data_IF_908354778691
#
_entry.id   IF_908354778691
#
_cell.length_a   1.000
_cell.length_b   1.000
_cell.length_c   1.000
_cell.angle_alpha   90.00
_cell.angle_beta   90.00
_cell.angle_gamma   90.00
#
_symmetry.space_group_name_H-M   'P 1'
#
loop_
_entity.id
_entity.type
_entity.pdbx_description
1 polymer ?
#
# COMPACT_ATOMS: atom_id res chain seq x y z
N UNK A 1 46.29 55.35 29.04
CA UNK A 1 45.38 54.58 29.80
C UNK A 1 44.04 54.53 30.34
N UNK A 2 42.44 54.51 29.47
CA UNK A 2 41.88 54.95 29.74
C UNK A 2 41.02 53.09 29.67
N UNK A 3 40.23 53.06 30.64
CA UNK A 3 39.32 51.98 30.38
C UNK A 3 37.89 52.01 29.21
N UNK A 4 38.03 51.11 28.89
CA UNK A 4 36.74 50.82 27.51
C UNK A 4 35.62 50.88 28.87
N UNK A 5 34.54 51.84 28.14
CA UNK A 5 33.23 51.50 28.85
C UNK A 5 31.98 50.80 28.11
N UNK A 6 32.30 49.26 28.85
CA UNK A 6 30.68 48.23 28.21
C UNK A 6 29.77 49.19 28.54
N UNK A 7 28.89 49.35 27.59
CA UNK A 7 27.63 49.51 27.89
C UNK A 7 27.01 48.68 27.63
N UNK A 8 25.96 48.34 28.39
CA UNK A 8 25.13 47.33 28.59
C UNK A 8 24.04 47.84 28.05
N UNK A 9 23.03 47.31 26.89
CA UNK A 9 21.50 47.35 26.59
C UNK A 9 22.12 47.40 24.87
N UNK A 10 20.92 46.61 23.87
CA UNK A 10 20.60 46.15 23.06
C UNK A 10 20.49 47.69 22.02
N UNK A 11 20.59 48.83 22.62
CA UNK A 11 19.97 50.04 21.72
C UNK A 11 20.57 50.29 20.51
N UNK A 12 20.14 50.63 19.78
CA UNK A 12 20.90 51.05 18.16
C UNK A 12 21.39 52.89 18.42
N UNK A 13 22.47 53.30 18.41
CA UNK A 13 23.05 54.37 18.21
C UNK A 13 22.37 55.05 17.36
N UNK A 14 21.55 56.22 17.30
CA UNK A 14 20.97 57.08 16.62
C UNK A 14 20.67 58.47 17.01
N UNK A 15 20.68 59.48 16.12
CA UNK A 15 20.65 61.11 16.63
C UNK A 15 19.46 61.12 16.89
N UNK A 16 19.10 61.89 17.79
CA UNK A 16 17.52 62.52 18.57
C UNK A 16 16.99 62.81 17.29
N UNK A 17 17.14 63.18 16.27
CA UNK A 17 16.79 63.69 15.26
C UNK A 17 16.20 62.59 14.32
N UNK A 18 16.98 61.27 14.36
CA UNK A 18 16.57 60.40 13.68
C UNK A 18 15.87 59.40 14.31
N UNK A 19 15.37 59.66 15.97
CA UNK A 19 14.65 58.84 16.82
C UNK A 19 13.18 60.03 16.58
N UNK A 20 13.19 60.83 16.47
CA UNK A 20 12.22 61.63 16.10
C UNK A 20 11.33 61.39 14.79
N UNK A 21 12.19 61.36 13.72
CA UNK A 21 11.55 60.89 12.16
C UNK A 21 11.49 59.41 11.94
N UNK A 22 12.18 59.09 12.90
CA UNK A 22 11.23 57.21 12.82
C UNK A 22 10.16 56.73 13.19
N UNK A 23 9.79 57.37 14.97
CA UNK A 23 8.78 57.63 15.74
C UNK A 23 7.67 58.15 15.01
N UNK A 24 7.73 59.09 14.39
CA UNK A 24 6.61 59.91 13.80
C UNK A 24 6.34 59.28 12.25
N UNK A 25 7.52 58.57 11.86
CA UNK A 25 7.07 57.54 10.74
C UNK A 25 6.84 56.10 11.30
N UNK A 26 6.40 55.91 12.26
CA UNK A 26 6.22 54.30 12.56
C UNK A 26 7.61 53.38 12.29
N UNK A 27 8.70 53.30 11.96
CA UNK A 27 9.83 52.96 11.67
C UNK A 27 10.36 52.26 12.58
N UNK A 28 10.94 50.91 13.11
CA UNK A 28 11.90 50.36 13.83
C UNK A 28 13.19 50.99 13.66
N UNK A 29 13.80 51.51 14.90
CA UNK A 29 15.64 51.64 14.41
C UNK A 29 16.16 50.41 13.50
N UNK A 30 15.48 49.30 14.37
CA UNK A 30 16.33 48.17 13.59
C UNK A 30 16.44 47.84 12.50
N UNK A 31 15.41 48.43 12.11
CA UNK A 31 14.87 47.81 10.22
C UNK A 31 16.11 48.64 9.12
N UNK A 32 17.04 49.56 9.89
CA UNK A 32 17.03 50.97 8.90
C UNK A 32 18.87 50.83 8.65
N UNK A 33 18.73 50.52 7.59
CA UNK A 33 20.40 50.32 7.13
C UNK A 33 21.27 50.97 7.30
N UNK A 34 22.38 50.85 8.12
CA UNK A 34 23.78 52.09 7.92
C UNK A 34 25.01 51.45 7.91
N UNK A 35 25.82 52.34 7.63
CA UNK A 35 26.90 51.86 8.06
C UNK A 35 27.61 51.49 9.32
N UNK A 36 28.64 50.41 9.42
CA UNK A 36 28.80 49.71 10.58
C UNK A 36 29.98 51.13 11.30
N UNK A 37 29.37 50.78 12.70
CA UNK A 37 30.62 52.22 13.71
C UNK A 37 29.87 53.52 13.74
N UNK A 38 28.95 53.48 12.91
CA UNK A 38 28.11 55.27 12.98
C UNK A 38 26.52 55.19 13.85
N UNK A 39 26.34 56.25 14.65
CA UNK A 39 25.17 56.69 14.81
C UNK A 39 24.01 56.77 13.38
N UNK A 40 22.53 56.43 13.80
CA UNK A 40 21.66 56.24 12.53
C UNK A 40 21.63 58.42 12.60
N UNK A 41 21.29 59.09 11.25
CA UNK A 41 21.30 60.14 10.77
C UNK A 41 19.82 60.06 10.46
N UNK A 42 19.25 61.27 10.57
CA UNK A 42 18.13 61.65 10.32
C UNK A 42 17.61 61.24 8.28
N UNK A 43 18.83 61.66 7.87
CA UNK A 43 19.13 60.69 6.19
C UNK A 43 19.35 59.33 6.20
N UNK A 44 19.79 58.80 6.71
CA UNK A 44 19.56 57.31 7.09
C UNK A 44 17.79 56.83 7.11
N UNK A 45 16.98 57.82 7.81
CA UNK A 45 15.29 57.17 8.23
C UNK A 45 14.88 57.63 6.67
N UNK A 46 15.05 58.57 6.43
CA UNK A 46 14.49 59.64 5.01
C UNK A 46 15.07 58.89 3.68
N UNK A 47 16.02 57.67 3.71
CA UNK A 47 16.64 57.34 2.44
C UNK A 47 15.53 55.86 2.93
N UNK A 48 15.47 55.34 4.10
CA UNK A 48 14.26 54.19 4.46
C UNK A 48 13.20 54.47 4.09
N UNK A 49 12.76 55.84 4.11
CA UNK A 49 11.21 55.97 4.02
C UNK A 49 10.64 56.01 2.13
N UNK A 50 11.86 56.51 1.66
CA UNK A 50 12.13 56.52 0.25
C UNK A 50 12.25 55.49 -0.63
N UNK A 51 12.58 54.43 0.18
CA UNK A 51 12.65 52.79 -0.34
C UNK A 51 10.94 52.27 -0.10
N UNK A 52 10.38 52.57 1.02
CA UNK A 52 9.21 52.25 1.35
C UNK A 52 7.93 53.20 0.37
N UNK A 53 8.70 54.19 -0.27
CA UNK A 53 6.99 54.75 -1.09
C UNK A 53 7.32 54.44 -2.66
N UNK A 54 8.59 54.17 -2.72
CA UNK A 54 9.01 53.99 -4.61
C UNK A 54 8.41 52.70 -5.22
N UNK A 55 7.28 52.57 -4.80
CA UNK A 55 6.62 51.15 -5.25
C UNK A 55 6.42 52.18 -6.87
N UNK A 56 6.50 50.92 -7.99
CA UNK A 56 6.76 51.80 -9.45
C UNK A 56 4.75 51.16 -9.76
N UNK A 57 3.86 52.48 -9.50
CA UNK A 57 2.51 51.81 -9.87
C UNK A 57 1.98 53.18 -10.84
N UNK A 58 1.04 52.39 -11.42
CA UNK A 58 -0.16 53.50 -11.87
C UNK A 58 -0.59 54.48 -11.16
N UNK A 59 -1.18 55.74 -11.40
CA UNK A 59 -2.31 56.38 -10.66
C UNK A 59 -3.51 56.04 -10.41
N UNK A 60 -3.78 55.23 -11.47
CA UNK A 60 -4.93 54.54 -11.02
C UNK A 60 -4.78 53.12 -10.12
N UNK A 61 -3.85 52.61 -9.79
CA UNK A 61 -3.73 51.28 -9.19
C UNK A 61 -3.82 51.75 -7.79
N UNK A 62 -2.59 52.89 -7.61
CA UNK A 62 -2.72 53.31 -6.45
C UNK A 62 -4.06 54.55 -5.81
N UNK A 63 -5.03 54.57 -6.50
CA UNK A 63 -6.01 54.96 -5.85
C UNK A 63 -7.09 54.02 -5.64
N UNK A 64 -7.08 52.73 -6.35
CA UNK A 64 -7.51 51.75 -6.25
C UNK A 64 -7.16 50.66 -5.10
N UNK A 65 -5.88 50.66 -4.56
CA UNK A 65 -5.22 49.83 -3.86
C UNK A 65 -5.86 50.56 -2.86
N UNK A 66 -5.81 52.43 -2.41
CA UNK A 66 -5.87 52.80 -1.35
C UNK A 66 -7.56 52.61 -0.83
N UNK A 67 -8.59 52.30 -2.09
CA UNK A 67 -10.03 51.81 -1.71
C UNK A 67 -9.91 50.68 -1.86
N UNK A 68 -9.23 49.57 -1.93
CA UNK A 68 -9.75 48.47 -1.58
C UNK A 68 -8.52 48.13 -0.32
N UNK A 69 -7.72 48.66 0.41
CA UNK A 69 -7.13 48.68 1.54
C UNK A 69 -5.88 47.52 0.98
N UNK A 70 -5.36 47.39 0.02
CA UNK A 70 -4.30 46.41 -0.52
C UNK A 70 -2.87 47.16 -0.58
N UNK A 71 -2.42 46.47 -0.08
CA UNK A 71 -0.07 47.04 0.39
C UNK A 71 0.20 46.84 -1.67
N UNK A 72 0.54 47.73 -1.82
CA UNK A 72 1.24 47.78 -3.14
C UNK A 72 2.65 47.17 -3.24
N UNK A 73 2.99 47.04 -1.84
CA UNK A 73 4.28 46.53 -1.47
C UNK A 73 4.03 44.98 -2.25
N UNK A 74 3.14 44.49 -1.90
CA UNK A 74 3.24 42.89 -1.94
C UNK A 74 2.26 42.80 -3.55
N UNK A 75 2.26 43.84 -4.02
CA UNK A 75 1.79 43.15 -6.02
C UNK A 75 2.60 43.04 -6.57
N UNK A 76 2.57 42.46 -7.25
CA UNK A 76 3.62 41.74 -8.52
C UNK A 76 3.16 42.63 -9.76
N UNK A 77 4.14 43.90 -10.54
CA UNK A 77 3.76 44.79 -11.45
C UNK A 77 3.58 43.98 -12.35
N UNK A 78 2.32 43.66 -13.44
CA UNK A 78 2.58 43.39 -15.13
C UNK A 78 2.94 44.52 -16.23
N UNK A 79 3.00 45.38 -15.60
CA UNK A 79 3.48 46.62 -16.71
C UNK A 79 5.11 46.84 -16.88
N UNK A 80 4.83 47.84 -17.53
CA UNK A 80 6.49 47.80 -18.35
C UNK A 80 7.49 48.53 -17.03
N UNK A 81 8.65 47.52 -17.22
CA UNK A 81 9.41 47.96 -16.21
C UNK A 81 8.71 47.13 -14.84
N UNK A 82 7.73 46.47 -14.46
CA UNK A 82 7.43 46.12 -13.31
C UNK A 82 6.65 47.04 -13.01
N UNK A 83 6.08 47.65 -13.35
CA UNK A 83 5.01 48.87 -13.12
C UNK A 83 3.36 48.20 -12.83
N UNK A 84 2.93 48.26 -11.44
CA UNK A 84 1.94 47.71 -10.98
C UNK A 84 0.60 48.75 -12.26
N UNK A 85 -0.19 48.01 -12.28
CA UNK A 85 -1.50 48.75 -13.16
C UNK A 85 -2.47 47.74 -12.45
N UNK A 86 -4.21 48.76 -12.61
CA UNK A 86 -4.83 48.36 -11.79
C UNK A 86 -5.60 46.93 -11.75
N UNK A 87 -5.37 45.86 -13.04
CA UNK A 87 -5.45 44.92 -13.14
C UNK A 87 -4.75 43.39 -11.85
N UNK A 88 -3.55 44.16 -11.61
CA UNK A 88 -2.73 43.63 -10.96
C UNK A 88 -3.49 43.84 -9.10
N UNK A 89 -3.56 44.98 -8.96
CA UNK A 89 -4.28 45.66 -7.42
C UNK A 89 -5.50 44.45 -7.38
N UNK A 90 -6.50 44.44 -8.76
CA UNK A 90 -7.58 43.42 -8.74
C UNK A 90 -7.57 42.64 -8.33
N UNK A 91 -6.26 41.80 -8.74
CA UNK A 91 -6.10 40.50 -8.59
C UNK A 91 -5.41 40.52 -7.05
N UNK A 92 -4.75 40.98 -6.24
CA UNK A 92 -4.16 40.80 -5.30
C UNK A 92 -6.00 41.45 -4.41
N UNK A 93 -6.19 41.98 -4.43
CA UNK A 93 -7.79 42.37 -3.75
C UNK A 93 -8.39 41.42 -3.92
N UNK A 94 -8.67 40.31 -4.84
CA UNK A 94 -9.78 39.71 -4.57
C UNK A 94 -9.41 38.30 -3.94
N UNK A 95 -10.20 38.19 -2.63
CA UNK A 95 -9.86 37.08 -1.77
C UNK A 95 -9.03 35.90 -2.22
N UNK A 96 -7.89 35.38 -1.37
CA UNK A 96 -6.99 34.13 -1.49
C UNK A 96 -8.60 32.98 -1.87
N UNK A 97 -8.80 32.57 -3.19
CA UNK A 97 -9.45 31.01 -2.90
C UNK A 97 -8.82 30.06 -1.70
N UNK A 98 -10.11 29.98 -0.79
CA UNK A 98 -9.58 28.68 0.02
C UNK A 98 -8.74 27.53 -0.32
N UNK A 99 -7.30 27.97 -0.28
CA UNK A 99 -6.52 26.56 -0.74
C UNK A 99 -7.79 25.27 -0.80
N UNK A 100 -7.59 24.53 -1.85
CA UNK A 100 -8.89 23.19 -1.95
C UNK A 100 -8.05 22.32 -0.79
N UNK A 101 -8.60 22.14 -0.03
CA UNK A 101 -9.06 21.26 1.25
C UNK A 101 -9.04 19.83 0.42
N UNK A 102 -9.00 19.68 -0.84
CA UNK A 102 -9.04 18.55 -1.65
C UNK A 102 -7.18 18.26 -2.04
N UNK A 103 -6.55 18.52 -1.61
CA UNK A 103 -4.82 18.78 -1.88
C UNK A 103 -4.75 16.57 -1.55
N UNK A 104 -4.42 15.85 -3.05
CA UNK A 104 -4.19 14.66 -2.55
C UNK A 104 -3.01 13.91 -1.30
N UNK A 105 -3.90 13.47 -0.29
CA UNK A 105 -2.57 12.71 0.67
C UNK A 105 -1.81 12.19 -0.01
N UNK A 106 -0.36 12.64 0.53
CA UNK A 106 0.61 11.73 -0.42
C UNK A 106 1.10 10.68 0.98
N UNK A 107 1.06 9.19 0.10
CA UNK A 107 1.28 8.31 1.23
C UNK A 107 2.64 7.89 0.87
N UNK A 108 4.00 7.88 1.28
CA UNK A 108 5.34 6.91 0.73
C UNK A 108 5.10 5.80 0.72
N UNK A 109 5.68 5.17 0.05
CA UNK A 109 5.82 3.92 -0.26
C UNK A 109 6.76 3.56 0.31
N UNK A 110 6.82 2.38 1.21
CA UNK A 110 7.60 1.17 2.44
C UNK A 110 8.54 0.62 1.10
N UNK A 111 9.86 0.19 2.02
CA UNK A 111 10.36 -0.72 0.94
C UNK A 111 9.74 -2.15 0.04
N UNK A 112 9.04 -2.76 1.56
CA UNK A 112 8.40 -3.76 1.57
C UNK A 112 7.11 -3.49 0.23
N UNK A 113 6.05 -2.51 0.36
CA UNK A 113 5.52 -2.40 -0.87
C UNK A 113 5.87 -2.06 -2.06
N UNK A 114 7.05 -1.25 -1.86
CA UNK A 114 7.85 -1.88 -3.49
C UNK A 114 8.19 -2.51 -4.25
N UNK A 115 8.72 -3.31 -3.20
CA UNK A 115 8.81 -5.41 -3.81
C UNK A 115 7.55 -5.79 -3.93
N UNK A 116 6.20 -5.63 -3.30
CA UNK A 116 5.68 -6.41 -3.89
C UNK A 116 4.92 -5.65 -5.23
N UNK A 117 5.28 -4.25 -5.52
CA UNK A 117 4.32 -3.61 -6.48
C UNK A 117 5.27 -3.81 -8.25
N UNK A 118 6.48 -3.93 -7.68
CA UNK A 118 7.44 -4.48 -8.36
C UNK A 118 7.31 -5.92 -9.22
N UNK A 119 6.89 -6.99 -7.70
CA UNK A 119 7.06 -8.84 -8.49
C UNK A 119 5.45 -8.92 -8.51
N UNK A 120 4.63 -8.30 -8.16
CA UNK A 120 3.31 -8.18 -9.31
C UNK A 120 3.22 -7.69 -10.17
N UNK A 121 3.45 -6.77 -10.58
CA UNK A 121 4.11 -5.88 -12.34
C UNK A 121 5.05 -7.10 -12.87
N UNK A 122 6.06 -7.11 -12.47
CA UNK A 122 6.76 -8.17 -13.19
C UNK A 122 5.65 -9.74 -13.21
N UNK A 123 5.62 -10.16 -12.55
CA UNK A 123 4.91 -11.60 -12.68
C UNK A 123 3.80 -11.33 -14.22
N UNK A 124 2.71 -10.02 -13.97
CA UNK A 124 1.37 -10.18 -15.08
C UNK A 124 2.15 -10.09 -16.12
N UNK A 125 3.54 -9.09 -16.58
CA UNK A 125 4.37 -8.75 -17.53
C UNK A 125 4.99 -9.90 -18.51
N UNK A 126 5.39 -11.10 -17.18
CA UNK A 126 6.69 -12.33 -17.93
C UNK A 126 5.77 -13.81 -18.26
N UNK A 127 4.27 -13.55 -17.36
CA UNK A 127 3.91 -14.84 -17.89
C UNK A 127 2.81 -14.69 -18.42
N UNK A 128 2.33 -15.51 -19.14
CA UNK A 128 0.72 -16.07 -20.13
C UNK A 128 -0.56 -16.49 -18.65
N UNK A 129 -0.30 -15.27 -17.94
CA UNK A 129 -1.17 -15.81 -17.22
C UNK A 129 -2.85 -15.97 -17.69
N UNK A 130 -3.86 -16.79 -17.46
CA UNK A 130 -5.02 -17.12 -17.34
C UNK A 130 -5.49 -17.42 -16.33
N UNK A 131 -7.20 -17.88 -16.21
CA UNK A 131 -7.37 -17.55 -14.75
C UNK A 131 -8.81 -18.69 -15.06
N UNK A 132 -8.97 -19.76 -14.89
CA UNK A 132 -10.75 -20.48 -14.16
C UNK A 132 -11.03 -20.26 -13.26
N UNK A 133 -12.13 -20.79 -13.18
CA UNK A 133 -13.39 -20.82 -11.98
C UNK A 133 -14.23 -22.19 -11.68
N UNK A 134 -14.32 -22.87 -10.89
CA UNK A 134 -15.61 -23.72 -10.65
C UNK A 134 -16.10 -23.93 -9.05
N UNK A 135 -17.59 -23.71 -9.09
CA UNK A 135 -18.19 -23.82 -8.15
C UNK A 135 -18.22 -25.50 -7.33
N UNK A 136 -17.75 -26.01 -6.27
CA UNK A 136 -17.72 -26.54 -5.19
C UNK A 136 -18.63 -27.00 -4.21
N UNK A 137 -19.20 -28.21 -4.18
CA UNK A 137 -19.91 -28.64 -2.91
C UNK A 137 -18.88 -28.69 -1.80
N UNK A 138 -18.91 -28.02 -0.80
CA UNK A 138 -17.59 -28.16 0.55
C UNK A 138 -18.75 -28.52 1.57
N UNK A 139 -19.60 -29.03 1.44
CA UNK A 139 -20.92 -29.61 3.03
C UNK A 139 -20.08 -31.11 3.63
N UNK A 140 -19.74 -31.76 2.88
CA UNK A 140 -18.85 -32.89 3.41
C UNK A 140 -17.53 -32.29 4.12
N UNK A 141 -16.84 -31.68 3.38
CA UNK A 141 -16.15 -31.04 3.97
C UNK A 141 -16.14 -30.38 5.14
N UNK A 142 -17.01 -29.48 5.40
CA UNK A 142 -17.30 -28.58 6.56
C UNK A 142 -18.00 -29.86 7.57
N UNK A 143 -18.28 -30.33 7.39
CA UNK A 143 -19.14 -31.78 8.33
C UNK A 143 -18.18 -32.31 8.66
N UNK A 144 -16.90 -32.86 8.24
CA UNK A 144 -15.63 -33.44 8.62
C UNK A 144 -14.40 -32.58 9.22
N UNK A 145 -14.67 -31.44 9.21
CA UNK A 145 -13.84 -30.03 9.75
C UNK A 145 -14.65 -30.32 11.29
N UNK A 146 -16.05 -29.78 11.35
CA UNK A 146 -16.57 -30.26 12.74
C UNK A 146 -16.44 -31.41 13.35
N UNK A 147 -16.71 -32.83 13.13
CA UNK A 147 -15.87 -34.14 13.40
C UNK A 147 -14.31 -33.94 13.88
N UNK A 148 -13.61 -33.11 13.12
CA UNK A 148 -12.31 -33.61 13.51
C UNK A 148 -11.89 -31.89 14.63
N UNK A 149 -12.77 -31.33 14.54
CA UNK A 149 -12.43 -30.35 15.76
C UNK A 149 -13.24 -30.86 16.94
N UNK A 150 -14.22 -31.50 17.08
CA UNK A 150 -14.66 -31.88 18.21
C UNK A 150 -13.63 -33.28 18.99
N UNK A 151 -12.89 -33.46 18.23
CA UNK A 151 -11.71 -34.32 18.77
C UNK A 151 -10.26 -33.79 18.59
N UNK A 152 -10.52 -32.38 18.95
CA UNK A 152 -9.36 -31.40 18.88
C UNK A 152 -7.98 -31.76 20.07
N UNK A 153 -8.43 -32.26 20.63
CA UNK A 153 -7.70 -32.68 21.77
C UNK A 153 -6.71 -33.67 22.19
N UNK A 154 -7.22 -34.86 20.78
CA UNK A 154 -6.93 -36.27 20.58
C UNK A 154 -5.67 -35.78 19.69
N UNK A 155 -6.00 -34.59 18.50
CA UNK A 155 -4.80 -34.04 17.56
C UNK A 155 -4.35 -33.38 18.24
N UNK A 156 -4.50 -32.86 19.11
CA UNK A 156 -3.28 -31.34 19.67
C UNK A 156 -3.24 -30.38 18.94
N UNK A 157 -3.92 -30.25 17.78
CA UNK A 157 -4.20 -28.98 16.95
C UNK A 157 -5.85 -28.78 16.71
N UNK A 158 -6.22 -27.89 16.52
CA UNK A 158 -7.70 -27.10 16.12
C UNK A 158 -7.47 -27.64 14.28
N UNK A 159 -8.41 -28.75 13.91
CA UNK A 159 -7.98 -28.49 12.41
C UNK A 159 -8.99 -27.15 11.42
N UNK A 160 -8.60 -26.34 10.92
CA UNK A 160 -9.38 -25.49 10.26
C UNK A 160 -9.88 -25.77 8.37
N UNK A 161 -10.75 -24.99 8.31
CA UNK A 161 -10.74 -25.16 6.67
C UNK A 161 -9.54 -25.14 5.98
N UNK A 162 -9.25 -24.21 5.95
CA UNK A 162 -7.66 -23.78 5.48
C UNK A 162 -6.94 -25.23 5.26
N UNK A 163 -6.59 -26.09 6.13
CA UNK A 163 -5.53 -27.21 6.70
C UNK A 163 -6.13 -27.56 6.01
N UNK A 164 -7.04 -28.01 5.16
CA UNK A 164 -8.14 -28.96 5.07
C UNK A 164 -7.95 -29.21 3.44
N UNK A 165 -7.81 -27.80 2.74
CA UNK A 165 -8.20 -27.10 1.35
C UNK A 165 -6.43 -27.04 1.26
N UNK A 166 -5.50 -27.09 2.23
CA UNK A 166 -4.26 -27.30 1.61
C UNK A 166 -3.96 -28.45 1.56
N UNK A 167 -4.62 -29.25 2.61
CA UNK A 167 -3.63 -30.74 2.42
C UNK A 167 -4.41 -31.06 1.55
N UNK A 168 -5.41 -30.86 0.83
CA UNK A 168 -6.25 -31.58 -0.31
C UNK A 168 -5.91 -31.14 -1.76
N UNK A 169 -4.89 -29.71 -1.31
CA UNK A 169 -3.87 -29.39 -2.52
C UNK A 169 -2.49 -30.39 -2.59
N UNK A 170 -2.23 -30.03 -1.60
CA UNK A 170 -0.78 -30.98 -1.83
C UNK A 170 -1.04 -31.99 -2.42
N UNK A 171 -2.05 -32.96 -1.99
CA UNK A 171 -2.24 -34.36 -2.47
C UNK A 171 -2.71 -34.57 -4.17
N UNK A 172 -3.53 -32.98 -4.55
CA UNK A 172 -3.57 -33.21 -5.74
C UNK A 172 -2.18 -32.97 -7.08
N UNK A 173 -1.36 -31.84 -5.87
CA UNK A 173 -0.12 -31.40 -7.03
C UNK A 173 1.19 -32.59 -6.74
N UNK A 174 0.59 -33.89 -5.62
CA UNK A 174 1.24 -35.08 -6.11
C UNK A 174 0.60 -35.80 -7.38
N UNK A 175 -0.30 -35.85 -8.16
CA UNK A 175 -0.92 -36.37 -9.17
C UNK A 175 -0.68 -35.80 -10.33
N UNK A 176 -0.54 -34.30 -10.07
CA UNK A 176 -0.19 -32.86 -11.22
C UNK A 176 0.79 -32.52 -11.12
N UNK A 177 2.01 -33.66 -11.48
CA UNK A 177 3.21 -32.72 -11.74
C UNK A 177 3.74 -31.14 -12.21
N UNK A 178 2.90 -30.62 -13.14
CA UNK A 178 2.71 -29.32 -13.90
C UNK A 178 2.39 -28.43 -12.74
N UNK A 179 1.58 -28.12 -12.30
CA UNK A 179 0.92 -27.45 -11.26
C UNK A 179 2.07 -26.99 -10.01
N UNK A 180 2.82 -27.97 -9.93
CA UNK A 180 3.88 -28.13 -9.23
C UNK A 180 5.63 -27.53 -10.01
N UNK A 181 5.22 -26.95 -10.57
CA UNK A 181 6.86 -26.13 -12.03
C UNK A 181 7.03 -25.02 -12.19
N UNK A 182 7.88 -24.93 -12.63
CA UNK A 182 8.23 -23.24 -12.83
C UNK A 182 8.64 -24.10 -14.15
N UNK A 183 8.10 -22.34 -14.85
CA UNK A 183 9.15 -22.25 -16.24
C UNK A 183 10.03 -22.04 -16.69
N UNK A 184 10.59 -22.15 -17.58
CA UNK A 184 12.41 -21.36 -18.55
C UNK A 184 11.82 -21.39 -19.36
N UNK A 185 12.94 -20.47 -20.27
CA UNK A 185 13.04 -20.56 -22.07
C UNK A 185 13.23 -21.94 -22.68
N UNK A 186 13.64 -22.73 -21.76
CA UNK A 186 14.67 -24.07 -22.53
C UNK A 186 13.70 -24.96 -21.96
N UNK A 187 12.83 -25.11 -20.76
CA UNK A 187 11.81 -26.07 -19.89
C UNK A 187 11.28 -26.39 -19.59
N UNK A 188 10.18 -26.78 -19.06
CA UNK A 188 9.33 -27.00 -17.46
C UNK A 188 10.48 -27.62 -16.28
N UNK A 189 10.36 -27.48 -15.16
CA UNK A 189 10.71 -27.74 -13.87
C UNK A 189 9.73 -27.86 -13.36
N UNK A 190 9.46 -29.66 -13.02
CA UNK A 190 8.61 -30.20 -11.82
C UNK A 190 9.30 -30.78 -10.63
N UNK A 191 8.89 -29.78 -9.67
CA UNK A 191 9.80 -29.89 -8.46
C UNK A 191 9.09 -31.11 -7.82
N UNK A 192 9.76 -32.42 -7.41
CA UNK A 192 9.88 -33.59 -6.52
C UNK A 192 9.25 -33.59 -5.25
N UNK A 193 9.35 -32.58 -4.66
CA UNK A 193 8.74 -31.60 -3.33
C UNK A 193 7.71 -31.04 -3.22
N UNK A 194 6.88 -31.12 -2.26
CA UNK A 194 6.00 -29.34 -2.03
C UNK A 194 6.27 -28.37 -1.11
N UNK A 195 6.80 -27.30 -1.54
CA UNK A 195 7.19 -26.24 -0.53
C UNK A 195 5.53 -25.23 -0.85
N UNK A 196 4.94 -25.08 0.25
CA UNK A 196 3.31 -24.57 0.23
C UNK A 196 3.74 -22.99 0.64
N UNK A 197 3.60 -22.28 -0.05
CA UNK A 197 3.32 -21.05 0.43
C UNK A 197 1.65 -20.44 0.45
N UNK A 198 1.33 -19.39 1.06
CA UNK A 198 0.27 -18.97 1.74
C UNK A 198 0.05 -17.77 1.88
N UNK A 199 -0.59 -17.05 1.01
CA UNK A 199 -0.99 -15.54 0.94
C UNK A 199 -1.50 -15.33 2.68
N UNK A 200 -1.17 -14.46 3.30
CA UNK A 200 -1.19 -14.07 4.90
C UNK A 200 -1.36 -12.45 5.00
N UNK A 201 -2.38 -12.03 5.17
CA UNK A 201 -2.43 -10.62 5.74
C UNK A 201 -1.99 -10.27 6.70
N UNK A 202 -1.06 -9.49 7.15
CA UNK A 202 -0.38 -8.79 8.16
C UNK A 202 -0.70 -6.99 8.34
N UNK A 203 -0.40 -6.38 9.37
CA UNK A 203 -0.69 -5.01 9.69
C UNK A 203 0.21 -4.24 8.90
N UNK A 204 1.21 -4.87 8.26
CA UNK A 204 2.32 -4.62 7.61
C UNK A 204 2.18 -4.80 5.79
N UNK A 205 1.56 -5.33 5.60
CA UNK A 205 1.16 -5.67 4.36
C UNK A 205 0.65 -7.38 4.10
N UNK A 206 0.57 -8.02 2.60
CA UNK A 206 0.85 -9.30 2.39
C UNK A 206 1.90 -9.72 2.61
N UNK A 207 2.06 -10.73 3.25
CA UNK A 207 3.21 -11.93 3.23
C UNK A 207 3.27 -13.64 2.65
N UNK A 208 4.09 -14.11 2.04
CA UNK A 208 3.91 -15.40 1.51
C UNK A 208 4.55 -16.31 2.17
N UNK A 209 4.69 -16.64 3.44
CA UNK A 209 5.46 -17.58 4.43
C UNK A 209 5.13 -18.99 3.31
N UNK A 210 6.24 -19.72 3.94
CA UNK A 210 6.63 -20.98 2.60
C UNK A 210 6.85 -22.32 3.81
N UNK A 211 5.83 -23.11 3.68
CA UNK A 211 5.75 -24.35 4.30
C UNK A 211 6.91 -25.44 3.47
N UNK A 212 7.82 -25.69 3.82
CA UNK A 212 8.64 -26.67 3.56
C UNK A 212 8.36 -28.02 3.63
N UNK A 213 8.19 -29.15 2.50
CA UNK A 213 8.41 -30.57 2.58
C UNK A 213 6.83 -31.03 3.01
N UNK A 214 5.90 -29.86 2.55
CA UNK A 214 4.26 -30.52 2.90
C UNK A 214 3.75 -31.43 2.50
N UNK A 215 4.33 -32.04 1.43
CA UNK A 215 4.12 -33.47 0.71
C UNK A 215 4.45 -34.76 1.85
N UNK A 216 5.50 -34.56 2.56
CA UNK A 216 5.64 -35.42 3.56
C UNK A 216 5.00 -35.30 4.83
N UNK A 217 4.18 -34.62 4.78
CA UNK A 217 3.28 -34.15 6.37
C UNK A 217 2.06 -34.68 6.51
N UNK A 218 1.70 -35.34 7.50
CA UNK A 218 0.04 -35.67 7.95
C UNK A 218 -0.50 -34.40 8.15
N UNK A 219 -1.80 -34.11 7.98
CA UNK A 219 -2.72 -33.47 8.19
C UNK A 219 -2.57 -32.60 9.36
N UNK A 220 -2.95 -33.54 10.44
CA UNK A 220 -2.07 -32.91 12.05
C UNK A 220 -0.83 -31.98 11.73
N UNK A 221 0.58 -32.31 11.67
CA UNK A 221 1.86 -31.68 11.17
C UNK A 221 1.81 -30.29 10.28
N UNK A 222 0.79 -30.77 9.10
CA UNK A 222 0.71 -29.44 8.54
C UNK A 222 0.03 -28.27 9.34
N UNK A 223 -1.20 -28.84 9.42
CA UNK A 223 -1.66 -28.03 10.56
C UNK A 223 -0.64 -26.74 11.17
N UNK A 224 -0.42 -27.59 11.71
CA UNK A 224 0.63 -26.84 13.16
C UNK A 224 1.59 -26.47 12.60
N UNK A 225 2.19 -26.86 11.30
CA UNK A 225 3.27 -25.67 10.87
C UNK A 225 2.26 -24.76 10.18
N UNK A 226 1.17 -24.70 9.95
CA UNK A 226 0.61 -23.39 9.11
C UNK A 226 0.18 -22.24 10.27
N UNK A 227 -0.26 -23.05 11.26
CA UNK A 227 -0.61 -22.16 12.60
C UNK A 227 0.87 -21.33 13.25
N UNK A 228 2.21 -22.28 13.29
CA UNK A 228 3.63 -21.49 13.67
C UNK A 228 4.16 -20.30 12.54
N UNK A 229 3.81 -21.01 11.59
CA UNK A 229 4.01 -19.85 10.28
C UNK A 229 3.28 -18.79 10.17
N UNK A 230 1.98 -18.52 10.17
CA UNK A 230 0.82 -17.87 10.62
C UNK A 230 1.30 -16.72 11.52
N UNK A 231 1.63 -17.65 12.79
CA UNK A 231 2.06 -17.03 14.01
C UNK A 231 3.24 -15.52 14.07
N UNK A 232 4.18 -17.21 13.30
CA UNK A 232 5.58 -15.60 12.97
C UNK A 232 5.53 -14.79 12.21
N UNK A 233 4.41 -15.08 10.75
CA UNK A 233 4.13 -13.86 10.13
C UNK A 233 3.52 -12.39 10.81
N UNK A 234 2.76 -12.56 11.23
CA UNK A 234 1.55 -11.73 12.02
C UNK A 234 3.02 -10.78 13.38
N UNK A 235 3.77 -11.72 13.94
CA UNK A 235 4.67 -11.41 14.69
C UNK A 235 6.06 -10.92 14.10
N UNK A 236 6.15 -10.59 12.79
CA UNK A 236 7.62 -10.43 12.12
C UNK A 236 8.62 -10.85 12.24
N UNK A 237 8.43 -12.27 12.88
CA UNK A 237 9.27 -13.03 12.81
C UNK A 237 9.95 -14.08 11.92
N UNK A 238 9.67 -14.04 10.46
CA UNK A 238 9.97 -14.72 9.51
C UNK A 238 11.09 -14.76 9.03
N UNK A 239 11.75 -15.90 9.28
CA UNK A 239 13.01 -15.81 8.76
C UNK A 239 13.14 -15.71 7.13
N UNK A 240 14.73 -15.68 6.74
CA UNK A 240 14.71 -16.31 5.21
C UNK A 240 14.47 -17.28 4.14
N UNK A 241 14.74 -18.08 5.48
CA UNK A 241 13.81 -19.64 4.85
C UNK A 241 12.57 -19.84 4.86
N UNK A 242 11.85 -19.12 5.55
CA UNK A 242 10.54 -19.14 5.40
C UNK A 242 9.60 -18.67 4.33
N UNK A 243 10.67 -17.86 3.38
CA UNK A 243 10.18 -16.76 2.24
C UNK A 243 10.59 -17.02 1.26
N UNK A 244 11.58 -18.64 1.29
CA UNK A 244 12.51 -18.92 -0.26
C UNK A 244 11.67 -19.90 -0.84
N UNK A 245 12.19 -20.39 -2.04
CA UNK A 245 11.73 -21.74 -2.37
C UNK A 245 10.31 -22.30 -2.46
N UNK A 246 9.40 -21.48 -2.27
CA UNK A 246 8.04 -21.70 -2.61
C UNK A 246 7.70 -22.08 -3.81
N UNK A 247 7.15 -23.46 -3.90
CA UNK A 247 6.83 -24.17 -5.24
C UNK A 247 5.25 -24.17 -6.04
N UNK A 248 4.98 -23.74 -4.81
CA UNK A 248 3.26 -23.55 -5.22
C UNK A 248 2.57 -22.55 -4.12
N UNK A 249 1.37 -21.90 -5.04
CA UNK A 249 0.89 -21.14 -3.42
C UNK A 249 -0.67 -21.38 -3.67
N UNK A 250 -1.07 -20.96 -2.07
CA UNK A 250 -2.86 -21.15 -1.80
C UNK A 250 -3.00 -19.71 -1.43
N UNK A 251 -4.36 -19.23 -1.30
CA UNK A 251 -4.71 -17.90 -1.44
C UNK A 251 -6.26 -17.92 -0.81
N UNK A 252 -6.79 -17.44 0.19
CA UNK A 252 -7.97 -17.70 0.41
C UNK A 252 -8.75 -16.50 1.35
N UNK A 253 -9.59 -15.91 0.16
CA UNK A 253 -10.58 -14.75 0.46
C UNK A 253 -11.83 -15.02 1.69
N UNK A 254 -11.76 -16.22 1.93
CA UNK A 254 -13.05 -16.82 2.30
C UNK A 254 -13.54 -16.07 3.72
N UNK A 255 -12.87 -15.43 4.10
CA UNK A 255 -13.34 -14.14 5.81
C UNK A 255 -13.76 -13.07 5.52
N UNK A 256 -13.44 -12.58 3.59
CA UNK A 256 -14.03 -11.40 3.21
C UNK A 256 -15.16 -12.27 2.73
N UNK A 257 -16.49 -11.15 2.12
CA UNK A 257 -17.22 -11.30 1.12
C UNK A 257 -17.28 -11.21 -0.05
N UNK A 258 -16.20 -12.11 -0.58
CA UNK A 258 -15.63 -12.58 -1.97
C UNK A 258 -15.91 -13.82 -2.33
N UNK A 259 -16.51 -14.00 -3.53
CA UNK A 259 -17.53 -15.41 -4.06
C UNK A 259 -16.17 -15.65 -4.83
N UNK A 260 -15.47 -15.48 -5.85
CA UNK A 260 -14.68 -15.42 -6.59
C UNK A 260 -13.78 -14.34 -7.20
N UNK A 261 -12.42 -14.98 -7.23
CA UNK A 261 -11.19 -13.63 -7.35
C UNK A 261 -10.06 -14.80 -8.06
N UNK A 262 -9.39 -13.85 -9.17
CA UNK A 262 -8.91 -14.05 -10.06
C UNK A 262 -7.14 -13.78 -9.16
N UNK A 263 -6.28 -14.98 -8.17
CA UNK A 263 -5.17 -14.44 -7.76
C UNK A 263 -3.82 -14.49 -8.76
N UNK A 264 -3.31 -13.20 -8.81
CA UNK A 264 -1.80 -13.38 -9.78
C UNK A 264 -0.99 -14.50 -9.12
N UNK A 265 -0.79 -14.88 -10.26
CA UNK A 265 0.43 -16.10 -10.02
C UNK A 265 2.14 -15.57 -9.25
N UNK A 266 2.19 -16.04 -7.91
CA UNK A 266 3.81 -15.53 -7.77
C UNK A 266 4.86 -16.19 -8.53
N UNK A 267 5.73 -15.34 -9.54
CA UNK A 267 7.16 -16.13 -10.51
C UNK A 267 7.94 -16.30 -9.44
N UNK A 268 8.22 -17.77 -9.58
CA UNK A 268 8.49 -18.26 -11.50
C UNK A 268 7.53 -19.77 -11.18
N UNK A 269 6.45 -19.49 -10.02
CA UNK A 269 5.55 -20.56 -9.84
C UNK A 269 4.55 -21.18 -10.82
N UNK A 270 3.77 -21.82 -11.44
CA UNK A 270 3.23 -22.31 -12.87
C UNK A 270 1.84 -22.32 -12.44
N UNK A 271 1.34 -22.15 -11.61
CA UNK A 271 0.06 -22.50 -10.64
C UNK A 271 -0.20 -21.41 -9.59
N UNK A 272 -1.27 -21.35 -8.87
CA UNK A 272 -1.90 -20.56 -7.53
C UNK A 272 -3.53 -21.00 -7.78
N UNK A 273 -3.22 -21.76 -6.62
CA UNK A 273 -4.80 -21.75 -6.20
C UNK A 273 -5.83 -20.71 -5.31
N UNK A 274 -6.85 -20.46 -5.61
CA UNK A 274 -7.83 -19.54 -5.01
C UNK A 274 -8.83 -19.84 -4.19
N UNK A 275 -9.33 -19.45 -2.40
CA UNK A 275 -10.61 -20.44 -2.45
C UNK A 275 -11.53 -18.64 -1.65
N UNK A 276 -12.69 -18.88 -2.74
CA UNK A 276 -13.52 -18.03 -1.84
C UNK A 276 -14.41 -18.22 -1.23
N UNK A 277 -14.89 -17.67 -0.49
CA UNK A 277 -15.90 -17.79 0.62
C UNK A 277 -17.15 -19.05 0.76
N UNK A 278 -17.25 -19.46 1.65
CA UNK A 278 -18.15 -20.81 2.05
C UNK A 278 -19.57 -20.02 2.08
N UNK A 279 -20.82 -20.70 1.23
CA UNK A 279 -21.83 -19.84 1.41
C UNK A 279 -23.22 -20.73 1.34
N UNK A 280 -23.88 -20.70 2.74
CA UNK A 280 -25.32 -22.05 1.67
C UNK A 280 -25.95 -21.66 0.65
N UNK A 281 -26.11 -22.31 0.06
CA UNK A 281 -27.39 -21.72 -1.40
C UNK A 281 -27.87 -22.99 -1.65
N UNK A 282 -29.33 -22.57 -1.94
CA UNK A 282 -29.86 -23.54 -2.75
C UNK A 282 -29.26 -24.68 -3.83
N UNK A 283 -29.81 -25.78 -3.70
CA UNK A 283 -28.90 -26.50 -4.94
C UNK A 283 -29.34 -27.24 -5.17
N UNK A 284 -29.38 -28.31 -6.14
CA UNK A 284 -29.77 -29.52 -6.27
C UNK A 284 -28.95 -30.88 -5.99
N UNK A 285 -29.28 -31.76 -4.95
CA UNK A 285 -28.68 -32.93 -4.95
C UNK A 285 -29.80 -33.55 -4.52
N UNK A 286 -28.82 -34.74 -5.35
CA UNK A 286 -29.52 -36.29 -5.63
C UNK A 286 -31.39 -36.23 -6.02
N UNK A 287 -31.31 -35.14 -6.80
CA UNK A 287 -33.08 -35.27 -7.23
C UNK A 287 -33.95 -34.12 -6.73
N UNK A 288 -33.30 -33.55 -5.44
CA UNK A 288 -33.89 -32.76 -4.66
C UNK A 288 -33.42 -31.46 -4.74
N UNK A 289 -34.12 -30.61 -4.23
CA UNK A 289 -33.36 -29.07 -3.60
C UNK A 289 -33.16 -28.55 -2.26
N UNK A 290 -32.17 -28.95 -1.93
CA UNK A 290 -31.52 -28.41 -0.66
C UNK A 290 -31.14 -27.24 -0.51
N UNK A 291 -30.42 -27.27 0.80
CA UNK A 291 -28.93 -26.25 1.61
C UNK A 291 -27.92 -26.90 1.49
N UNK A 292 -27.13 -26.32 0.46
CA UNK A 292 -25.87 -27.02 0.50
C UNK A 292 -24.67 -25.99 0.67
N UNK A 293 -23.68 -26.12 1.23
CA UNK A 293 -22.57 -25.42 1.38
C UNK A 293 -21.65 -25.30 0.45
N UNK A 294 -21.33 -24.11 -0.60
CA UNK A 294 -20.80 -23.59 -1.88
C UNK A 294 -19.69 -22.88 -1.88
N UNK A 295 -18.20 -23.32 -2.55
CA UNK A 295 -17.61 -22.65 -2.70
C UNK A 295 -17.21 -22.11 -4.01
N UNK A 296 -16.51 -21.09 -4.40
CA UNK A 296 -15.39 -21.10 -5.71
C UNK A 296 -14.35 -21.32 -5.58
N UNK A 297 -13.76 -22.29 -6.11
CA UNK A 297 -12.14 -22.31 -6.31
C UNK A 297 -11.94 -22.25 -7.86
N UNK A 298 -10.59 -21.24 -7.34
CA UNK A 298 -10.26 -20.39 -9.14
C UNK A 298 -8.64 -20.54 -8.95
N UNK A 299 -8.52 -21.07 -9.80
CA UNK A 299 -6.86 -20.87 -10.36
C UNK A 299 -6.61 -20.09 -11.57
N UNK A 300 -5.16 -19.88 -11.04
CA UNK A 300 -4.55 -19.00 -12.23
C UNK A 300 -3.09 -19.63 -12.53
N UNK A 301 -2.98 -19.60 -13.60
CA UNK A 301 -1.68 -20.58 -13.97
C UNK A 301 -1.10 -19.90 -15.28
N UNK A 302 -0.08 -20.00 -15.65
CA UNK A 302 1.05 -19.81 -16.34
C UNK A 302 0.57 -20.28 -17.94
N UNK A 303 -0.27 -20.11 -19.36
CA UNK A 303 -0.68 -20.89 -20.49
C UNK A 303 0.53 -21.39 -21.06
N UNK A 304 1.90 -21.03 -20.90
CA UNK A 304 3.11 -21.37 -21.12
C UNK A 304 3.22 -23.11 -20.75
N UNK A 305 2.93 -22.90 -19.48
CA UNK A 305 2.88 -24.29 -19.02
C UNK A 305 1.65 -25.50 -19.35
N UNK A 306 0.66 -24.69 -19.33
CA UNK A 306 -0.47 -25.67 -19.02
C UNK A 306 -1.28 -25.24 -19.92
N UNK A 307 -2.23 -26.14 -21.03
CA UNK A 307 -3.42 -26.26 -21.89
C UNK A 307 -4.70 -26.54 -21.02
N UNK A 308 -6.00 -25.55 -21.47
CA UNK A 308 -7.11 -26.06 -21.25
C UNK A 308 -7.62 -27.25 -20.65
N UNK A 309 -7.07 -28.31 -21.33
CA UNK A 309 -7.23 -29.64 -20.85
C UNK A 309 -6.56 -30.03 -19.43
N UNK A 310 -5.31 -29.97 -19.14
CA UNK A 310 -4.61 -30.02 -17.59
C UNK A 310 -5.27 -29.29 -16.34
N UNK A 311 -5.73 -28.11 -16.71
CA UNK A 311 -5.99 -27.24 -15.82
C UNK A 311 -7.70 -27.96 -15.36
N UNK A 312 -8.21 -28.27 -16.44
CA UNK A 312 -9.35 -29.26 -16.11
C UNK A 312 -9.47 -30.19 -15.57
N UNK A 313 -8.57 -30.90 -15.61
CA UNK A 313 -7.72 -31.65 -14.85
C UNK A 313 -7.76 -31.46 -13.60
N UNK A 314 -6.95 -30.72 -13.61
CA UNK A 314 -6.39 -29.80 -12.02
C UNK A 314 -7.75 -29.76 -10.83
N UNK A 315 -8.45 -29.10 -11.67
CA UNK A 315 -9.69 -28.51 -11.09
C UNK A 315 -10.45 -30.05 -10.76
N UNK A 316 -10.57 -30.68 -11.90
CA UNK A 316 -11.78 -31.67 -11.40
C UNK A 316 -11.22 -33.02 -10.06
N UNK A 317 -10.14 -32.80 -9.93
CA UNK A 317 -9.33 -33.38 -8.79
C UNK A 317 -9.62 -32.64 -7.64
N UNK A 318 -9.45 -31.42 -7.90
CA UNK A 318 -9.74 -30.44 -6.60
C UNK A 318 -10.99 -30.22 -6.25
N UNK A 319 -11.81 -30.36 -6.96
CA UNK A 319 -13.52 -30.59 -7.20
C UNK A 319 -13.88 -32.31 -6.36
N UNK A 320 -13.32 -33.10 -6.91
CA UNK A 320 -13.62 -34.56 -6.39
C UNK A 320 -13.04 -34.51 -5.02
N UNK A 321 -12.06 -33.89 -4.44
CA UNK A 321 -11.41 -33.84 -2.84
C UNK A 321 -12.02 -33.06 -2.19
N UNK A 322 -12.49 -32.03 -2.51
CA UNK A 322 -13.74 -31.08 -1.65
C UNK A 322 -14.39 -31.57 -1.53
N UNK A 323 -15.46 -32.44 -2.11
CA UNK A 323 -17.06 -32.86 -2.40
C UNK A 323 -16.92 -34.14 -1.24
N UNK A 324 -15.79 -34.45 -1.92
CA UNK A 324 -15.21 -36.18 -1.23
C UNK A 324 -14.30 -36.37 -0.39
N UNK A 325 -14.02 -35.31 1.09
CA UNK A 325 -13.06 -35.52 1.77
C UNK A 325 -11.92 -36.65 2.34
N UNK A 326 -13.10 -37.86 2.33
CA UNK A 326 -12.06 -38.96 2.69
C UNK A 326 -11.45 -39.22 1.43
N UNK A 327 -11.35 -39.09 0.55
CA UNK A 327 -10.58 -39.42 -0.72
C UNK A 327 -9.14 -39.05 -0.69
N UNK A 328 -9.02 -37.76 -0.24
CA UNK A 328 -7.55 -36.56 0.23
C UNK A 328 -6.74 -37.37 1.73
N UNK A 329 -7.78 -37.87 2.12
CA UNK A 329 -7.24 -38.68 3.77
C UNK A 329 -6.48 -39.84 4.13
N UNK A 330 -6.81 -40.48 2.43
CA UNK A 330 -6.13 -42.12 2.40
C UNK A 330 -5.20 -41.89 1.35
N UNK A 331 -4.69 -41.23 0.85
CA UNK A 331 -4.07 -40.91 0.09
C UNK A 331 -2.39 -40.22 0.60
#
# INVERSE_FOLDING_TARGET
KSPALVSESGAIPATPLAKTLARENGLALAEISREEGRPLRAHDVEKALEGKTNVSATPLARKYAEAEGVDLSHVAGSGVAGKIRKSDVLLAAEPAQPADSREPVRIPLTPIRKAIARNMFNSLHNMAQTSDSVEVDVTELIALRKRLVARQDLLGTKITVNDLLSYAAVKMLKTHPLANASYTEDEILCFPYVNLSMAVATEYGLTSPVIHDADQMTLVDLSKAMRDVVTRARDRKLTAYDQQNGTFTLTNMGIFPVDNFNPILPAPQSCILGFGRCVDKPAVYNGEICIRTRMVLSVTYDHRVFDGGEVGSIMATMKEYLENPELFLVQ
#
